data_IF_612271919612
#
_entry.id   IF_612271919612
#
_cell.length_a   1.000
_cell.length_b   1.000
_cell.length_c   1.000
_cell.angle_alpha   90.00
_cell.angle_beta   90.00
_cell.angle_gamma   90.00
#
_symmetry.space_group_name_H-M   'P 1'
#
loop_
_entity.id
_entity.type
_entity.pdbx_description
1 polymer ?
#
# COMPACT_ATOMS: atom_id res chain seq x y z
N UNK A 1 25.04 4.45 0.48
CA UNK A 1 24.34 5.71 1.20
C UNK A 1 23.51 4.84 1.06
N UNK A 2 22.41 4.44 2.10
CA UNK A 2 21.50 2.99 2.10
C UNK A 2 20.13 4.06 2.29
N UNK A 3 18.94 3.38 1.64
CA UNK A 3 18.19 4.25 1.43
C UNK A 3 17.33 4.05 3.25
N UNK A 4 17.28 3.53 3.79
CA UNK A 4 16.84 3.57 5.07
C UNK A 4 17.52 4.34 6.53
N UNK A 5 18.52 4.76 5.93
CA UNK A 5 19.32 6.23 6.78
C UNK A 5 18.76 7.48 5.87
N UNK A 6 18.63 7.62 5.17
CA UNK A 6 17.70 8.94 4.83
C UNK A 6 16.70 9.19 5.09
N UNK A 7 15.82 7.93 5.36
CA UNK A 7 14.60 8.43 5.50
C UNK A 7 14.44 8.85 7.24
N UNK A 8 15.40 8.07 7.90
CA UNK A 8 15.73 8.81 9.24
C UNK A 8 16.22 10.19 9.29
N UNK A 9 16.45 10.64 8.42
CA UNK A 9 16.80 12.07 8.23
C UNK A 9 15.71 12.63 8.10
N UNK A 10 14.74 12.37 7.77
CA UNK A 10 13.14 12.60 7.05
C UNK A 10 12.61 13.44 8.84
N UNK A 11 12.06 14.50 9.01
CA UNK A 11 11.31 15.33 10.01
C UNK A 11 9.87 14.67 10.36
N UNK A 12 9.47 14.31 11.60
CA UNK A 12 8.42 13.63 11.86
C UNK A 12 7.52 13.73 11.22
N UNK A 13 7.23 15.37 10.97
CA UNK A 13 6.32 16.02 9.95
C UNK A 13 6.42 15.55 8.36
N UNK A 14 7.33 15.55 7.81
CA UNK A 14 7.29 14.63 6.50
C UNK A 14 6.84 13.58 6.47
N UNK A 15 7.05 12.30 7.46
CA UNK A 15 6.43 11.13 7.35
C UNK A 15 5.54 11.23 7.54
N UNK A 16 4.82 11.82 8.75
CA UNK A 16 3.27 12.09 8.75
C UNK A 16 2.72 12.32 7.68
N UNK A 17 2.60 13.18 6.62
CA UNK A 17 2.56 13.98 5.13
C UNK A 17 2.54 12.40 4.10
N UNK A 18 3.84 11.83 4.26
CA UNK A 18 3.85 10.74 3.20
C UNK A 18 2.93 9.25 3.92
N UNK A 19 2.72 9.36 4.94
CA UNK A 19 1.28 8.10 5.53
C UNK A 19 0.40 8.82 5.32
N UNK A 20 -0.44 10.00 5.23
CA UNK A 20 -1.41 10.45 4.23
C UNK A 20 -1.63 10.40 3.12
N UNK A 21 -0.24 10.77 2.25
CA UNK A 21 -0.85 10.94 1.02
C UNK A 21 -0.27 9.19 0.37
N UNK A 22 0.54 8.21 1.00
CA UNK A 22 0.59 6.75 1.36
C UNK A 22 -1.08 6.50 1.14
N UNK A 23 -2.11 6.44 2.76
CA UNK A 23 -3.33 6.17 2.93
C UNK A 23 -4.29 6.29 1.15
N UNK A 24 -4.08 7.80 0.99
CA UNK A 24 -5.27 7.85 -0.23
C UNK A 24 -4.70 7.38 -1.05
N UNK A 25 -3.50 6.63 -1.74
CA UNK A 25 -2.79 5.78 -2.70
C UNK A 25 -3.50 4.44 -2.68
N UNK A 26 -3.97 3.91 -1.22
CA UNK A 26 -4.18 2.93 -1.07
C UNK A 26 -5.57 2.41 -0.82
N UNK A 27 -5.76 3.70 -0.87
CA UNK A 27 -7.42 3.55 -1.03
C UNK A 27 -8.18 2.88 -2.09
N UNK A 28 -7.46 3.61 -3.30
CA UNK A 28 -8.18 3.49 -4.81
C UNK A 28 -9.50 3.94 -5.01
N UNK A 29 -9.55 5.24 -4.27
CA UNK A 29 -10.85 5.99 -4.26
C UNK A 29 -11.41 5.33 -3.40
N UNK A 30 -11.59 4.44 -2.49
CA UNK A 30 -12.36 3.84 -0.99
C UNK A 30 -12.29 5.22 -0.16
N UNK A 31 -13.75 5.83 -0.17
CA UNK A 31 -13.52 6.79 0.71
C UNK A 31 -13.30 6.28 2.20
N UNK A 32 -14.65 5.05 2.72
CA UNK A 32 -14.53 4.37 3.88
C UNK A 32 -12.95 3.75 4.49
N UNK A 33 -12.03 3.08 3.51
CA UNK A 33 -10.33 2.62 3.18
C UNK A 33 -9.75 3.63 3.57
N UNK A 34 -9.82 5.03 2.83
CA UNK A 34 -9.19 5.93 3.04
C UNK A 34 -9.19 6.56 4.41
N UNK A 35 -10.32 6.99 4.68
CA UNK A 35 -10.71 7.60 6.17
C UNK A 35 -10.27 6.92 7.31
N UNK A 36 -10.41 5.19 7.06
CA UNK A 36 -10.12 4.52 7.81
C UNK A 36 -8.21 4.55 8.39
N UNK A 37 -7.58 4.72 7.29
CA UNK A 37 -6.09 4.29 7.00
C UNK A 37 -5.59 5.79 7.99
N UNK A 38 -5.91 6.99 7.22
CA UNK A 38 -5.89 8.39 7.72
C UNK A 38 -6.15 8.68 8.98
N UNK A 39 -7.28 8.30 9.63
CA UNK A 39 -7.67 8.06 11.48
C UNK A 39 -6.63 7.59 11.77
N UNK A 40 -5.88 5.72 11.74
CA UNK A 40 -5.35 5.31 12.11
C UNK A 40 -3.90 5.88 12.06
N UNK A 41 -3.28 6.76 10.99
CA UNK A 41 -2.34 7.30 10.99
C UNK A 41 -2.09 8.80 12.12
N UNK A 42 -3.15 9.18 12.05
CA UNK A 42 -3.30 10.33 13.02
C UNK A 42 -3.37 9.65 14.53
N UNK A 43 -4.16 8.44 14.86
CA UNK A 43 -4.04 8.51 16.26
C UNK A 43 -2.70 7.77 16.80
N UNK A 44 -2.00 6.99 15.61
CA UNK A 44 -0.82 6.84 16.30
C UNK A 44 0.18 7.95 16.22
N UNK A 45 0.37 8.88 15.55
CA UNK A 45 1.28 10.38 15.76
C UNK A 45 0.48 11.22 17.08
N UNK A 46 -0.75 11.16 17.50
CA UNK A 46 -1.27 11.68 18.11
C UNK A 46 -1.02 11.11 19.76
N UNK A 47 -0.76 9.96 19.67
CA UNK A 47 -0.57 9.00 20.93
C UNK A 47 0.96 9.38 21.48
N UNK A 48 1.55 9.16 20.45
CA UNK A 48 3.50 9.91 20.44
C UNK A 48 3.99 11.41 20.39
N UNK A 49 2.58 11.97 20.49
CA UNK A 49 3.05 13.47 20.45
C UNK A 49 4.15 14.37 21.67
N UNK A 50 4.31 13.31 22.55
CA UNK A 50 4.80 14.32 23.47
C UNK A 50 5.85 12.78 23.96
N UNK A 51 6.60 11.90 22.92
CA UNK A 51 7.59 11.24 23.16
C UNK A 51 9.16 12.41 22.89
N UNK A 52 9.62 12.06 23.71
CA UNK A 52 10.92 13.44 23.56
C UNK A 52 12.81 12.20 23.66
N UNK A 53 12.15 11.13 24.00
CA UNK A 53 13.31 10.39 23.60
C UNK A 53 13.81 9.85 22.23
N UNK A 54 14.87 9.96 21.84
CA UNK A 54 14.85 10.17 20.67
C UNK A 54 15.08 9.11 19.70
N UNK A 55 15.77 8.07 20.08
CA UNK A 55 15.67 6.48 19.59
C UNK A 55 14.47 6.00 19.56
N UNK A 56 13.52 6.52 20.81
CA UNK A 56 11.89 5.99 20.67
C UNK A 56 11.37 6.69 19.22
N UNK A 57 11.23 7.87 18.88
CA UNK A 57 11.28 8.62 17.99
C UNK A 57 11.75 7.69 16.67
N UNK A 58 12.87 7.58 16.41
CA UNK A 58 13.85 6.81 15.60
C UNK A 58 12.93 5.81 14.79
N UNK A 59 12.47 4.72 16.09
CA UNK A 59 11.82 3.39 15.88
C UNK A 59 10.36 3.27 15.83
N UNK A 60 9.86 4.52 16.02
CA UNK A 60 8.60 4.97 15.91
C UNK A 60 8.40 5.28 14.26
N UNK A 61 9.73 6.17 13.78
CA UNK A 61 9.17 6.39 12.19
C UNK A 61 9.93 5.16 11.55
N UNK A 62 10.53 4.58 12.11
CA UNK A 62 11.04 3.49 10.76
C UNK A 62 9.68 2.16 11.19
N UNK A 63 8.88 1.80 12.05
CA UNK A 63 7.85 0.98 12.05
C UNK A 63 6.59 1.92 11.10
N UNK A 64 6.40 3.27 11.65
CA UNK A 64 5.55 3.98 10.67
C UNK A 64 5.95 3.41 8.47
N UNK A 65 7.02 4.03 8.59
CA UNK A 65 7.93 3.22 7.07
C UNK A 65 7.75 2.24 6.90
N UNK A 66 8.07 1.14 8.09
CA UNK A 66 8.05 -0.39 7.60
C UNK A 66 6.48 -1.06 7.22
N UNK A 67 5.08 -0.30 8.04
CA UNK A 67 3.89 -0.12 7.61
C UNK A 67 3.32 0.05 6.65
N UNK A 68 4.07 0.78 5.81
CA UNK A 68 3.52 1.57 4.41
C UNK A 68 4.01 0.63 3.75
N UNK A 69 5.71 0.30 3.71
CA UNK A 69 6.12 -0.10 2.68
C UNK A 69 5.57 -1.39 2.47
N UNK A 70 5.12 -2.17 3.76
CA UNK A 70 4.27 -3.62 3.64
C UNK A 70 2.72 -3.45 3.34
N UNK A 71 2.56 -2.83 3.27
CA UNK A 71 0.97 -1.94 2.91
C UNK A 71 1.17 -1.96 1.19
N UNK A 72 1.74 -1.00 1.12
CA UNK A 72 2.42 -0.63 -0.22
C UNK A 72 2.19 -1.99 -1.11
N UNK A 73 3.47 -3.04 -0.62
CA UNK A 73 3.67 -4.29 -1.67
C UNK A 73 2.51 -5.16 -1.74
N UNK A 74 2.30 -4.95 -0.45
CA UNK A 74 0.36 -5.80 -0.46
C UNK A 74 -0.10 -5.88 -1.48
N UNK A 75 -0.49 -4.65 -1.70
CA UNK A 75 -1.46 -4.26 -2.97
C UNK A 75 -0.81 -4.11 -4.30
N UNK A 76 0.35 -3.64 -4.37
CA UNK A 76 1.33 -3.93 -5.89
C UNK A 76 0.94 -5.19 -6.38
N UNK A 77 1.35 -5.91 -5.39
CA UNK A 77 1.52 -8.12 -6.06
C UNK A 77 -0.15 -8.58 -5.42
N UNK A 78 -0.71 -8.08 -4.88
CA UNK A 78 -2.75 -8.57 -4.82
C UNK A 78 -3.51 -7.41 -6.10
N UNK A 79 -2.66 -6.73 -6.98
CA UNK A 79 -3.08 -5.99 -7.86
C UNK A 79 -2.58 -6.88 -9.39
N UNK A 80 -1.40 -7.30 -9.46
CA UNK A 80 -0.53 -8.12 -10.61
C UNK A 80 -1.04 -9.52 -10.65
N UNK A 81 -1.73 -10.22 -9.42
CA UNK A 81 -2.11 -11.37 -9.51
C UNK A 81 -3.55 -11.36 -9.89
N UNK A 82 -4.30 -10.30 -10.10
CA UNK A 82 -5.77 -10.28 -9.81
C UNK A 82 -5.68 -10.04 -11.55
N UNK A 83 -5.37 -9.13 -11.99
CA UNK A 83 -4.57 -8.70 -13.59
C UNK A 83 -3.86 -9.88 -14.60
N UNK A 84 -3.15 -10.86 -13.97
CA UNK A 84 -2.99 -12.24 -14.14
C UNK A 84 -3.94 -12.84 -14.28
N UNK A 85 -4.90 -13.25 -13.68
CA UNK A 85 -5.93 -14.15 -13.13
C UNK A 85 -7.14 -13.31 -14.51
N UNK A 86 -7.09 -12.15 -14.89
CA UNK A 86 -8.21 -11.75 -15.79
C UNK A 86 -7.70 -12.24 -17.33
N UNK A 87 -6.28 -12.28 -17.30
CA UNK A 87 -5.87 -12.50 -18.88
C UNK A 87 -5.92 -13.97 -19.11
N UNK A 88 -5.55 -14.71 -17.48
CA UNK A 88 -5.41 -16.40 -17.78
C UNK A 88 -7.02 -16.48 -17.98
N UNK A 89 -8.57 -15.99 -17.69
CA UNK A 89 -9.64 -15.85 -17.90
C UNK A 89 -9.94 -15.72 -19.18
N UNK A 90 -9.35 -14.62 -19.49
CA UNK A 90 -9.63 -14.34 -20.72
C UNK A 90 -9.52 -14.80 -22.22
N UNK A 91 -7.61 -15.60 -21.63
CA UNK A 91 -7.84 -16.57 -22.73
C UNK A 91 -8.28 -17.80 -22.75
N UNK A 92 -8.47 -18.27 -21.76
CA UNK A 92 -9.39 -19.59 -21.69
C UNK A 92 -10.50 -19.23 -22.29
N UNK A 93 -11.51 -18.34 -22.12
CA UNK A 93 -12.60 -17.95 -23.02
C UNK A 93 -12.74 -18.01 -24.32
N UNK A 94 -11.07 -17.09 -25.14
CA UNK A 94 -10.96 -17.21 -26.54
C UNK A 94 -11.01 -18.42 -26.66
N UNK A 95 -9.83 -19.98 -26.08
CA UNK A 95 -9.51 -20.86 -26.65
C UNK A 95 -11.34 -22.29 -26.45
N UNK A 96 -11.78 -21.85 -25.46
CA UNK A 96 -13.19 -21.67 -25.46
C UNK A 96 -13.89 -21.56 -26.49
N UNK A 97 -14.18 -20.23 -26.93
CA UNK A 97 -15.14 -19.77 -28.15
C UNK A 97 -14.56 -20.53 -29.53
N UNK A 98 -13.49 -20.49 -29.03
CA UNK A 98 -12.69 -21.08 -31.03
C UNK A 98 -13.32 -22.40 -31.25
N UNK A 99 -12.96 -23.05 -29.66
CA UNK A 99 -13.18 -24.75 -29.87
C UNK A 99 -14.70 -24.71 -30.36
N UNK A 100 -15.60 -24.23 -30.06
CA UNK A 100 -17.28 -24.16 -29.90
C UNK A 100 -17.37 -24.09 -31.76
N UNK A 101 -16.54 -23.38 -31.87
CA UNK A 101 -16.63 -22.37 -33.46
C UNK A 101 -16.49 -23.60 -34.19
N UNK A 102 -15.07 -24.10 -34.20
CA UNK A 102 -14.57 -25.65 -35.06
C UNK A 102 -15.11 -26.42 -34.85
N UNK A 103 -16.25 -26.86 -33.96
CA UNK A 103 -16.81 -27.99 -33.95
C UNK A 103 -18.63 -28.20 -34.48
N UNK A 104 -19.35 -26.93 -34.47
CA UNK A 104 -20.54 -26.48 -35.26
C UNK A 104 -20.34 -26.57 -36.64
N UNK A 105 -19.31 -26.34 -38.10
CA UNK A 105 -19.19 -26.77 -39.04
C UNK A 105 -18.50 -27.90 -39.34
#
# INVERSE_FOLDING_TARGET
MNMAEDLLKRSTTQIYRDCLRTARLMSEGNVRKEAALIHTARLQFKKNKHTTDLQQIDTQKSDAIRIMNQYLLYITVGKEQLEQKEKERKEQIKVTTARIINQGG
#
